data_IF_199618511111
#
_entry.id   IF_199618511111
#
_cell.length_a   1.000
_cell.length_b   1.000
_cell.length_c   1.000
_cell.angle_alpha   90.00
_cell.angle_beta   90.00
_cell.angle_gamma   90.00
#
_symmetry.space_group_name_H-M   'P 1'
#
loop_
_entity.id
_entity.type
_entity.pdbx_description
1 polymer ?
#
# COMPACT_ATOMS: atom_id res chain seq x y z
N UNK A 1 4.78 -20.86 20.23
CA UNK A 1 4.09 -19.51 19.72
C UNK A 1 2.94 -19.71 19.22
N UNK A 2 2.12 -18.92 18.78
CA UNK A 2 0.96 -18.48 17.99
C UNK A 2 1.37 -18.35 16.38
N UNK A 3 0.26 -18.64 15.73
CA UNK A 3 0.40 -17.87 14.19
C UNK A 3 0.00 -16.69 14.10
N UNK A 4 1.39 -16.37 13.59
CA UNK A 4 0.52 -14.84 12.76
C UNK A 4 -0.44 -14.40 12.33
N UNK A 5 -1.42 -13.45 12.34
CA UNK A 5 -2.60 -13.32 11.71
C UNK A 5 -1.72 -12.07 10.26
N UNK A 6 -2.07 -12.22 9.20
CA UNK A 6 -1.50 -10.65 8.02
C UNK A 6 -2.36 -10.55 7.71
N UNK A 7 -3.02 -9.51 7.47
CA UNK A 7 -4.30 -8.99 7.20
C UNK A 7 -4.13 -8.50 5.52
N UNK A 8 -4.55 -9.47 4.54
CA UNK A 8 -3.90 -9.06 3.13
C UNK A 8 -4.54 -8.01 2.44
N UNK A 9 -3.58 -7.19 2.02
CA UNK A 9 -4.22 -5.91 1.28
C UNK A 9 -5.13 -4.93 2.58
N UNK A 10 -4.34 -4.83 3.51
CA UNK A 10 -5.31 -4.26 5.25
C UNK A 10 -6.06 -5.55 4.86
N UNK A 11 -7.54 -5.18 6.12
CA UNK A 11 -8.75 -5.73 6.35
C UNK A 11 -9.84 -5.41 4.91
N UNK A 12 -8.98 -5.81 3.91
CA UNK A 12 -9.63 -6.09 2.62
C UNK A 12 -11.53 -6.68 2.43
N UNK A 13 -11.50 -7.31 3.69
CA UNK A 13 -13.23 -7.46 3.44
C UNK A 13 -14.02 -6.89 3.64
N UNK A 14 -13.42 -6.18 4.59
CA UNK A 14 -14.47 -4.93 5.62
C UNK A 14 -14.43 -3.52 5.15
N UNK A 15 -13.29 -3.00 4.44
CA UNK A 15 -12.41 -1.87 3.48
C UNK A 15 -12.37 -2.18 2.11
N UNK A 16 -12.00 -1.19 1.80
CA UNK A 16 -11.76 -1.33 -0.11
C UNK A 16 -9.90 -1.60 0.16
N UNK A 17 -9.18 -2.53 -0.71
CA UNK A 17 -7.83 -3.04 -0.15
C UNK A 17 -7.14 -2.06 -0.80
N UNK A 18 -5.68 -1.80 -0.01
CA UNK A 18 -4.40 -1.22 -0.18
C UNK A 18 -5.16 0.27 0.08
N UNK A 19 -5.81 0.56 0.75
CA UNK A 19 -6.14 2.11 1.34
C UNK A 19 -5.43 2.20 2.98
N UNK A 20 -5.75 3.26 3.72
CA UNK A 20 -5.62 3.48 4.63
C UNK A 20 -6.71 3.12 5.58
N UNK A 21 -8.15 2.88 4.96
CA UNK A 21 -8.92 2.54 5.67
C UNK A 21 -9.12 1.03 6.15
N UNK A 22 -8.41 0.18 5.11
CA UNK A 22 -8.05 -1.01 5.27
C UNK A 22 -7.37 -1.50 6.26
N UNK A 23 -6.19 -0.66 6.02
CA UNK A 23 -5.03 -0.84 7.49
C UNK A 23 -5.88 -0.02 8.96
N UNK A 24 -6.10 1.18 8.91
CA UNK A 24 -6.76 1.75 10.19
C UNK A 24 -8.11 0.16 10.70
N UNK A 25 -8.91 -0.62 9.35
CA UNK A 25 -9.46 -1.71 10.20
C UNK A 25 -8.83 -3.28 10.76
N UNK A 26 -7.83 -2.97 9.75
CA UNK A 26 -6.59 -3.97 10.12
C UNK A 26 -5.65 -3.57 11.99
N UNK A 27 -5.48 -2.46 12.30
CA UNK A 27 -5.30 -2.43 13.71
C UNK A 27 -6.43 -3.03 14.58
N UNK A 28 -7.65 -1.79 14.62
CA UNK A 28 -9.10 -2.19 15.23
C UNK A 28 -9.16 -3.23 15.59
N UNK A 29 -9.09 -4.98 14.28
CA UNK A 29 -9.23 -5.87 14.43
C UNK A 29 -8.44 -6.66 15.01
N UNK A 30 -7.57 -6.33 15.29
CA UNK A 30 -6.09 -6.54 15.95
C UNK A 30 -4.90 -7.78 15.10
N UNK A 31 -4.85 -7.35 13.96
CA UNK A 31 -4.01 -7.81 13.41
C UNK A 31 -2.63 -7.88 13.83
N UNK A 32 -1.53 -9.26 13.48
CA UNK A 32 -0.47 -8.58 13.78
C UNK A 32 0.97 -8.30 12.81
N UNK A 33 0.42 -7.75 11.69
CA UNK A 33 0.78 -7.43 10.40
C UNK A 33 0.00 -6.99 9.49
N UNK A 34 0.18 -6.08 8.33
CA UNK A 34 -0.55 -6.24 7.47
C UNK A 34 0.31 -6.48 6.15
N UNK A 35 -0.18 -7.08 5.05
CA UNK A 35 0.73 -7.08 3.65
C UNK A 35 -0.19 -5.84 2.87
N UNK A 36 0.87 -5.33 1.70
CA UNK A 36 0.83 -4.50 1.04
C UNK A 36 1.04 -4.46 -0.30
N UNK A 37 0.82 -3.58 -1.48
CA UNK A 37 1.52 -4.09 -2.77
C UNK A 37 2.08 -2.80 -3.02
N UNK A 38 3.30 -2.47 -3.30
CA UNK A 38 4.10 -1.30 -3.48
C UNK A 38 4.41 -1.05 -5.13
N UNK A 39 4.16 0.21 -5.90
CA UNK A 39 4.59 0.23 -7.03
C UNK A 39 4.64 1.81 -7.65
N UNK A 40 5.21 2.26 -8.52
CA UNK A 40 5.85 3.31 -8.59
C UNK A 40 4.96 4.49 -10.09
N UNK A 41 4.56 5.47 -9.48
CA UNK A 41 4.20 6.61 -9.89
C UNK A 41 5.05 6.86 -11.13
N UNK A 42 4.48 8.11 -12.15
CA UNK A 42 5.36 8.82 -13.41
C UNK A 42 6.30 9.57 -12.98
N UNK A 43 5.88 10.17 -11.26
CA UNK A 43 7.09 11.07 -11.02
C UNK A 43 7.67 10.57 -9.52
N UNK A 44 8.17 8.86 -9.77
CA UNK A 44 8.59 8.72 -8.88
C UNK A 44 8.32 7.76 -7.71
N UNK A 45 6.78 8.91 -7.12
CA UNK A 45 6.46 8.43 -5.52
C UNK A 45 5.64 6.56 -5.51
N UNK A 46 6.94 5.73 -4.59
CA UNK A 46 5.75 4.66 -3.67
C UNK A 46 4.31 5.02 -3.54
N UNK A 47 3.05 4.32 -4.37
CA UNK A 47 1.74 4.03 -3.83
C UNK A 47 1.92 2.69 -3.74
N UNK A 48 0.44 2.30 -3.15
CA UNK A 48 0.37 1.36 -2.62
C UNK A 48 -1.27 0.92 -3.20
N UNK A 49 -0.65 -0.03 -4.21
CA UNK A 49 -1.93 -0.60 -5.15
C UNK A 49 -1.25 -2.12 -5.84
N UNK A 50 -2.54 -3.07 -6.03
CA UNK A 50 -2.45 -4.74 -6.64
C UNK A 50 -1.94 -4.24 -8.05
N UNK A 51 -2.81 -4.07 -9.03
CA UNK A 51 -3.16 -4.04 -10.14
C UNK A 51 -1.96 -2.59 -10.55
N UNK A 52 -1.50 -2.93 -12.26
CA UNK A 52 -0.66 -1.71 -12.74
C UNK A 52 -2.05 -0.88 -13.53
N UNK A 53 -2.82 -1.70 -13.60
CA UNK A 53 -3.73 -0.67 -14.36
C UNK A 53 -5.26 -0.46 -13.11
N UNK A 54 -5.75 0.70 -13.29
CA UNK A 54 -6.50 1.53 -12.43
C UNK A 54 -7.88 1.13 -12.67
N UNK A 55 -8.28 0.06 -13.62
CA UNK A 55 -9.50 0.04 -13.97
C UNK A 55 -10.21 -0.61 -12.90
N UNK A 56 -9.88 -2.01 -12.31
CA UNK A 56 -10.73 -2.12 -11.59
C UNK A 56 -10.87 -1.72 -10.28
N UNK A 57 -9.85 -1.19 -9.29
CA UNK A 57 -10.17 -0.33 -7.85
C UNK A 57 -10.72 0.89 -8.36
N UNK A 58 -10.40 1.66 -9.61
CA UNK A 58 -10.61 3.17 -9.15
C UNK A 58 -11.67 3.70 -11.23
N UNK A 59 -11.96 2.41 -11.48
CA UNK A 59 -12.66 2.88 -12.68
C UNK A 59 -11.93 3.49 -13.97
N UNK A 60 -10.70 3.40 -13.57
CA UNK A 60 -9.91 4.40 -14.57
C UNK A 60 -8.95 3.56 -16.09
N UNK A 61 -8.98 3.56 -16.74
CA UNK A 61 -8.04 2.68 -17.91
C UNK A 61 -7.21 3.40 -18.10
N UNK A 62 -5.94 3.42 -17.13
CA UNK A 62 -4.46 4.30 -16.99
C UNK A 62 -3.78 3.25 -15.93
N UNK A 63 -2.45 3.38 -16.29
CA UNK A 63 -1.63 2.84 -15.31
C UNK A 63 -0.69 3.50 -14.48
N UNK A 64 -0.42 2.70 -13.21
CA UNK A 64 -0.34 3.63 -12.55
C UNK A 64 1.28 4.24 -12.58
N UNK A 65 2.21 3.50 -13.26
CA UNK A 65 3.44 3.94 -14.14
C UNK A 65 2.83 5.00 -14.92
N UNK A 66 2.20 5.58 -15.22
CA UNK A 66 1.88 6.54 -16.58
C UNK A 66 1.23 7.80 -15.79
N UNK A 67 0.80 7.84 -14.65
CA UNK A 67 -0.02 8.74 -14.38
C UNK A 67 1.12 9.60 -12.50
N UNK A 68 0.95 10.91 -12.43
CA UNK A 68 1.86 11.84 -11.50
C UNK A 68 0.61 11.23 -10.05
N UNK A 69 1.48 11.56 -8.85
CA UNK A 69 1.06 11.40 -7.74
C UNK A 69 -0.13 12.09 -7.52
N UNK A 70 -0.21 13.36 -8.03
CA UNK A 70 -1.22 14.66 -7.87
C UNK A 70 -2.30 13.84 -8.57
N UNK A 71 -2.62 12.86 -9.62
CA UNK A 71 -3.63 12.82 -10.55
C UNK A 71 -4.42 11.55 -10.13
N UNK A 72 -2.98 10.14 -9.59
CA UNK A 72 -3.14 9.42 -8.60
C UNK A 72 -4.24 9.68 -7.46
N UNK A 73 -3.91 10.72 -6.51
CA UNK A 73 -4.59 11.43 -5.48
C UNK A 73 -5.83 11.54 -5.96
N UNK A 74 -6.50 12.07 -7.00
CA UNK A 74 -7.89 12.74 -7.48
C UNK A 74 -8.53 11.50 -7.49
N UNK A 75 -8.50 9.39 -7.67
CA UNK A 75 -8.63 8.81 -7.73
C UNK A 75 -9.05 8.32 -6.54
N UNK A 76 -10.65 7.65 -6.80
CA UNK A 76 -11.14 6.93 -5.63
C UNK A 76 -11.21 5.54 -5.50
N UNK A 77 -10.74 4.88 -5.00
CA UNK A 77 -9.96 3.27 -4.36
C UNK A 77 -11.33 2.36 -3.97
N UNK A 78 -12.06 2.75 -3.64
CA UNK A 78 -13.11 2.53 -3.34
C UNK A 78 -14.29 1.58 -4.34
N UNK A 79 -14.14 1.76 -5.48
CA UNK A 79 -15.03 1.51 -6.45
C UNK A 79 -15.29 0.26 -6.57
N UNK A 80 -14.69 -0.44 -6.42
CA UNK A 80 -14.70 -2.03 -6.43
C UNK A 80 -15.35 -2.43 -5.43
N UNK A 81 -15.39 -1.72 -4.05
CA UNK A 81 -16.00 -2.00 -3.28
C UNK A 81 -17.80 -1.39 -2.90
N UNK A 82 -17.92 -0.98 -4.03
CA UNK A 82 -19.36 -0.01 -4.05
C UNK A 82 -19.32 0.85 -2.65
N UNK A 83 -18.01 1.42 -1.73
CA UNK A 83 -18.05 2.31 -0.78
C UNK A 83 -18.91 3.41 -1.44
N UNK A 84 -19.20 4.01 -1.18
CA UNK A 84 -19.55 5.93 -1.25
C UNK A 84 -18.62 6.80 -0.27
N UNK A 85 -17.73 6.27 0.25
CA UNK A 85 -16.51 7.28 0.67
C UNK A 85 -15.56 7.01 -0.44
N UNK A 86 -14.95 8.03 -0.21
CA UNK A 86 -13.66 8.39 -1.71
C UNK A 86 -12.50 7.98 -0.63
N UNK A 87 -11.66 7.16 -1.06
CA UNK A 87 -10.69 6.82 -0.57
C UNK A 87 -9.60 6.76 -1.57
N UNK A 88 -8.70 7.79 -1.31
CA UNK A 88 -7.73 8.03 -2.04
C UNK A 88 -6.90 6.92 -1.92
N UNK A 89 -5.91 6.99 -3.25
CA UNK A 89 -4.55 5.63 -3.30
C UNK A 89 -3.60 6.58 -2.39
N UNK A 90 -2.97 5.77 -1.43
CA UNK A 90 -2.18 6.08 -0.28
C UNK A 90 -0.73 5.90 -0.92
N UNK A 91 0.45 6.50 -0.81
CA UNK A 91 1.66 6.55 -0.75
C UNK A 91 2.05 5.83 0.38
N UNK A 92 2.83 5.05 0.30
CA UNK A 92 3.47 4.30 1.40
C UNK A 92 3.96 5.34 2.98
N UNK A 93 4.28 6.48 2.50
CA UNK A 93 4.65 6.67 3.54
C UNK A 93 3.43 7.44 4.29
N UNK A 94 2.36 7.63 3.78
CA UNK A 94 1.26 7.75 4.50
C UNK A 94 0.62 6.39 5.53
N UNK A 95 0.69 5.64 4.38
CA UNK A 95 0.51 4.22 5.26
C UNK A 95 1.93 3.70 6.47
N UNK A 96 3.14 4.03 6.51
CA UNK A 96 4.33 4.29 7.66
C UNK A 96 3.96 5.48 8.65
N UNK A 97 3.21 6.50 8.52
CA UNK A 97 2.88 7.34 9.07
C UNK A 97 1.77 7.00 10.17
N UNK A 98 0.64 5.98 9.50
CA UNK A 98 -0.46 5.87 10.11
C UNK A 98 0.05 4.77 11.34
N UNK A 99 0.39 3.50 10.84
CA UNK A 99 1.01 2.43 11.22
C UNK A 99 2.27 2.70 12.37
N UNK A 100 3.37 3.70 12.06
CA UNK A 100 4.31 4.07 13.06
C UNK A 100 3.73 4.10 14.71
N UNK A 101 2.69 4.41 14.80
CA UNK A 101 2.33 4.73 16.64
C UNK A 101 1.50 3.29 16.83
N UNK A 102 1.48 2.17 15.88
CA UNK A 102 1.08 0.98 16.40
C UNK A 102 1.76 -0.33 16.80
N UNK A 103 2.12 -1.38 16.92
CA UNK A 103 2.79 -2.74 17.00
C UNK A 103 2.75 -3.33 15.55
N UNK A 104 1.91 -3.30 14.77
CA UNK A 104 1.91 -3.72 13.18
C UNK A 104 2.83 -4.02 13.39
N UNK A 105 3.03 -5.01 12.02
CA UNK A 105 4.09 -5.68 11.17
C UNK A 105 3.57 -5.11 9.63
N UNK A 106 4.54 -5.24 8.89
CA UNK A 106 4.08 -4.76 7.85
C UNK A 106 5.06 -5.16 6.42
N UNK A 107 4.31 -6.33 5.65
CA UNK A 107 4.51 -7.22 4.18
C UNK A 107 4.77 -6.32 3.22
N UNK A 108 5.60 -5.66 2.73
CA UNK A 108 5.86 -4.45 1.43
C UNK A 108 6.09 -5.69 0.41
N UNK A 109 4.94 -5.86 -0.44
CA UNK A 109 5.23 -6.47 -1.86
C UNK A 109 5.62 -5.77 -2.66
N UNK A 110 6.80 -6.00 -3.51
CA UNK A 110 7.27 -5.07 -4.55
C UNK A 110 6.67 -5.98 -5.87
N UNK A 111 6.15 -4.91 -6.79
CA UNK A 111 5.02 -5.19 -7.95
C UNK A 111 6.06 -5.25 -9.17
N UNK A 112 7.09 -4.19 -8.84
CA UNK A 112 7.80 -4.36 -10.42
C UNK A 112 9.45 -3.85 -9.75
N UNK A 113 10.07 -5.11 -9.14
CA UNK A 113 11.40 -5.16 -8.70
C UNK A 113 12.26 -5.08 -9.96
N UNK A 114 12.00 -4.94 -11.07
CA UNK A 114 12.73 -5.52 -12.39
C UNK A 114 13.08 -4.04 -13.44
N UNK A 115 12.72 -2.96 -12.81
CA UNK A 115 12.92 -1.41 -12.73
C UNK A 115 14.83 -1.28 -13.02
N UNK A 116 15.32 -1.76 -14.09
CA UNK A 116 16.50 -1.41 -13.74
C UNK A 116 17.15 0.16 -13.60
N UNK A 117 16.57 1.12 -13.57
CA UNK A 117 16.07 2.64 -13.50
C UNK A 117 15.96 2.75 -12.25
N UNK A 118 15.18 1.97 -11.38
CA UNK A 118 14.71 2.51 -10.02
C UNK A 118 14.78 1.15 -8.86
N UNK A 119 15.71 1.41 -8.07
CA UNK A 119 16.05 0.64 -7.20
C UNK A 119 14.82 0.70 -5.78
N UNK A 120 13.57 -0.16 -6.13
CA UNK A 120 12.83 0.08 -5.31
C UNK A 120 12.64 -0.44 -4.02
N UNK A 121 13.39 -1.39 -3.84
CA UNK A 121 13.73 -1.76 -2.51
C UNK A 121 14.62 -1.20 -1.96
N UNK A 122 15.48 -0.14 -2.41
CA UNK A 122 16.31 0.81 -1.32
C UNK A 122 15.65 1.84 -1.24
N UNK A 123 14.15 2.42 -1.92
CA UNK A 123 13.47 3.20 -1.48
C UNK A 123 12.15 3.09 -0.45
N UNK A 124 11.93 1.74 -1.11
CA UNK A 124 11.32 1.38 0.28
C UNK A 124 12.39 0.89 1.82
N UNK A 125 13.15 0.61 2.03
CA UNK A 125 14.07 0.43 3.08
C UNK A 125 14.54 1.82 3.59
N UNK A 126 14.77 2.95 2.26
CA UNK A 126 14.94 3.92 3.10
C UNK A 126 13.42 5.06 3.86
N UNK A 127 12.85 4.80 3.38
CA UNK A 127 11.49 5.23 3.79
C UNK A 127 11.27 4.77 5.23
N UNK A 128 11.32 3.36 5.38
CA UNK A 128 11.20 2.61 6.39
C UNK A 128 12.65 2.62 7.47
N UNK A 129 13.66 3.25 7.16
CA UNK A 129 14.59 4.06 8.18
C UNK A 129 13.79 5.61 8.42
N UNK A 130 13.60 6.04 7.61
CA UNK A 130 13.13 7.58 7.65
C UNK A 130 12.02 7.69 9.08
N UNK A 131 11.06 6.96 9.00
CA UNK A 131 9.88 5.94 9.54
C UNK A 131 10.09 5.11 11.25
N UNK A 132 11.57 5.60 10.89
CA UNK A 132 11.97 4.21 12.09
C UNK A 132 11.23 3.00 12.92
N UNK A 133 10.81 2.55 11.04
CA UNK A 133 10.12 1.08 11.31
C UNK A 133 10.79 -0.03 10.31
N UNK A 134 12.13 0.09 10.29
CA UNK A 134 12.69 -0.80 9.88
C UNK A 134 12.45 -2.49 10.44
N UNK A 135 12.56 -2.60 11.65
CA UNK A 135 12.57 -3.43 12.04
C UNK A 135 11.04 -4.64 12.15
N UNK A 136 10.31 -3.50 11.27
CA UNK A 136 9.09 -4.85 11.33
C UNK A 136 8.45 -4.23 9.82
N UNK A 137 9.57 -4.28 8.71
CA UNK A 137 8.88 -4.36 7.55
C UNK A 137 9.89 -6.18 7.28
N UNK A 138 8.83 -6.13 6.16
CA UNK A 138 9.48 -7.55 5.47
C UNK A 138 9.34 -7.38 3.98
N UNK A 139 10.22 -7.68 3.36
CA UNK A 139 10.10 -7.58 1.87
C UNK A 139 10.20 -8.40 0.91
N UNK A 140 8.97 -8.77 0.36
CA UNK A 140 8.47 -10.13 -0.54
C UNK A 140 8.25 -9.32 -2.45
N UNK A 141 8.09 -10.79 -3.04
CA UNK A 141 8.24 -10.37 -4.37
C UNK A 141 8.15 -11.92 -5.02
N UNK A 142 7.54 -12.08 -6.22
CA UNK A 142 7.52 -13.30 -6.85
C UNK A 142 8.72 -13.74 -7.46
#
# INVERSE_FOLDING_TARGET
MRTEIWAHRGASLHAPENTLSAFEEAVRLGADGIELDVQRSSDNHLVVTHDASLERTAGVQSQVSQMTLQALKKLNMGIAKADSTVHAIPTLSEVFQLLRPTALKVNVELKDPTDLNFDMAAAVLKLACDYQMTDRIILSSF
#
